data_IF_936656541016
#
_entry.id   IF_936656541016
#
_cell.length_a   1.000
_cell.length_b   1.000
_cell.length_c   1.000
_cell.angle_alpha   90.00
_cell.angle_beta   90.00
_cell.angle_gamma   90.00
#
_symmetry.space_group_name_H-M   'P 1'
#
loop_
_entity.id
_entity.type
_entity.pdbx_description
1 polymer ?
#
# COMPACT_ATOMS: atom_id res chain seq x y z
N UNK A 1 0.88 17.03 12.53
CA UNK A 1 2.37 16.11 12.11
C UNK A 1 1.89 16.71 10.15
N UNK A 2 3.17 16.28 9.22
CA UNK A 2 3.02 16.26 8.41
C UNK A 2 2.31 15.08 7.60
N UNK A 3 1.12 15.83 6.94
CA UNK A 3 0.41 14.19 6.50
C UNK A 3 1.38 13.63 5.14
N UNK A 4 1.24 11.92 5.52
CA UNK A 4 1.94 10.99 5.04
C UNK A 4 1.40 11.02 3.57
N UNK A 5 2.24 11.44 2.04
CA UNK A 5 2.32 11.48 1.15
C UNK A 5 3.22 10.27 0.14
N UNK A 6 2.34 9.04 -0.11
CA UNK A 6 2.64 8.20 -0.73
C UNK A 6 2.37 8.36 -2.48
N UNK A 7 3.60 8.84 -3.40
CA UNK A 7 3.31 8.63 -4.73
C UNK A 7 4.08 7.68 -5.55
N UNK A 8 3.51 7.27 -6.47
CA UNK A 8 3.58 6.22 -7.53
C UNK A 8 3.70 6.67 -8.94
N UNK A 9 5.09 6.42 -9.95
CA UNK A 9 4.89 7.32 -10.98
C UNK A 9 5.50 6.21 -11.65
N UNK A 10 4.35 6.32 -13.09
CA UNK A 10 4.44 4.63 -14.16
C UNK A 10 4.78 5.73 -15.45
N UNK A 11 5.11 4.80 -16.45
CA UNK A 11 4.62 5.00 -18.02
C UNK A 11 3.90 5.86 -18.38
N UNK A 12 2.91 4.88 -17.28
CA UNK A 12 1.20 5.77 -18.10
C UNK A 12 0.59 6.31 -16.86
N UNK A 13 1.99 7.08 -16.23
CA UNK A 13 0.97 8.13 -15.36
C UNK A 13 1.17 8.33 -13.75
N UNK A 14 1.18 9.20 -13.21
CA UNK A 14 1.34 9.45 -12.00
C UNK A 14 0.02 9.37 -10.61
N UNK A 15 0.24 8.91 -9.76
CA UNK A 15 -1.00 8.60 -8.54
C UNK A 15 0.03 9.17 -7.02
N UNK A 16 -1.12 9.67 -6.47
CA UNK A 16 -0.80 10.19 -5.15
C UNK A 16 -2.21 9.89 -4.38
N UNK A 17 -1.70 9.30 -2.91
CA UNK A 17 -1.94 9.29 -2.02
C UNK A 17 -2.03 10.03 -0.55
N UNK A 18 -2.79 10.81 -0.66
CA UNK A 18 -2.25 11.69 0.87
C UNK A 18 -3.32 10.97 2.47
N UNK A 19 -2.70 10.82 3.18
CA UNK A 19 -3.15 10.38 4.42
C UNK A 19 -3.67 11.78 5.16
N UNK A 20 -4.77 11.68 5.30
CA UNK A 20 -5.82 12.44 6.24
C UNK A 20 -5.37 12.78 7.56
N UNK A 21 -5.23 13.37 8.37
CA UNK A 21 -5.34 13.25 10.07
C UNK A 21 -6.50 13.38 10.57
N UNK A 22 -7.37 12.95 9.59
CA UNK A 22 -8.84 12.72 10.35
C UNK A 22 -9.53 12.20 9.13
N UNK A 23 -9.94 11.14 9.42
CA UNK A 23 -10.72 10.38 8.21
C UNK A 23 -12.05 11.31 7.91
N UNK A 24 -12.26 11.62 7.07
CA UNK A 24 -13.62 12.31 6.43
C UNK A 24 -14.28 10.97 5.43
N UNK A 25 -15.00 9.97 6.53
CA UNK A 25 -15.96 8.75 6.08
C UNK A 25 -16.35 9.23 4.50
N UNK A 26 -17.20 10.18 4.24
CA UNK A 26 -17.82 10.71 3.14
C UNK A 26 -18.04 10.99 2.01
N UNK A 27 -16.26 11.40 1.97
CA UNK A 27 -15.87 11.51 0.59
C UNK A 27 -15.65 10.73 -0.49
N UNK A 28 -16.35 10.86 -1.96
CA UNK A 28 -15.99 9.90 -3.13
C UNK A 28 -14.47 9.63 -3.26
N UNK A 29 -13.69 8.94 -2.63
CA UNK A 29 -12.52 9.03 -2.80
C UNK A 29 -11.32 8.82 -1.60
N UNK A 30 -12.07 8.91 -0.35
CA UNK A 30 -11.40 8.36 0.84
C UNK A 30 -11.16 7.00 0.68
N UNK A 31 -9.61 6.62 0.76
CA UNK A 31 -9.37 5.27 0.83
C UNK A 31 -8.21 5.26 2.08
N UNK A 32 -8.64 4.33 2.91
CA UNK A 32 -7.85 3.78 4.30
C UNK A 32 -7.82 5.58 4.94
N UNK A 33 -8.68 6.53 4.93
CA UNK A 33 -9.10 7.53 5.83
C UNK A 33 -8.10 8.58 5.23
N UNK A 34 -7.88 8.81 3.45
CA UNK A 34 -6.66 9.37 2.90
C UNK A 34 -7.77 9.99 1.00
N UNK A 35 -7.23 10.61 0.80
CA UNK A 35 -7.66 10.77 -0.69
C UNK A 35 -6.00 10.31 -1.65
N UNK A 36 -7.02 9.44 -2.44
CA UNK A 36 -5.82 9.20 -3.59
C UNK A 36 -6.73 9.90 -4.87
N UNK A 37 -5.58 10.72 -5.35
CA UNK A 37 -5.25 11.51 -6.98
C UNK A 37 -4.41 11.21 -7.64
N UNK A 38 -5.02 11.89 -9.01
CA UNK A 38 -3.53 11.08 -10.17
C UNK A 38 -4.69 10.96 -11.63
N UNK A 39 -3.87 10.07 -12.44
CA UNK A 39 -4.41 9.21 -13.02
C UNK A 39 -5.75 8.76 -13.08
N UNK A 40 -6.84 8.65 -13.45
CA UNK A 40 -8.26 8.21 -13.20
C UNK A 40 -8.10 6.89 -13.63
N UNK A 41 -8.08 6.42 -14.68
CA UNK A 41 -7.42 5.00 -14.90
C UNK A 41 -6.41 3.75 -13.48
N UNK A 42 -5.65 4.55 -13.24
CA UNK A 42 -4.61 4.38 -12.03
C UNK A 42 -5.35 3.66 -10.65
N UNK A 43 -5.76 5.55 -10.71
CA UNK A 43 -6.78 5.58 -9.39
C UNK A 43 -8.05 4.37 -9.43
N UNK A 44 -8.94 4.33 -10.29
CA UNK A 44 -10.08 2.79 -10.29
C UNK A 44 -9.09 1.73 -10.03
N UNK A 45 -8.16 1.34 -10.66
CA UNK A 45 -7.67 0.21 -10.18
C UNK A 45 -6.99 -0.06 -8.91
N UNK A 46 -6.64 1.08 -8.09
CA UNK A 46 -6.47 0.75 -6.83
C UNK A 46 -7.60 0.90 -5.98
N UNK A 47 -8.57 1.79 -6.01
CA UNK A 47 -9.62 1.30 -5.48
C UNK A 47 -10.33 -0.05 -5.79
N UNK A 48 -10.46 -0.53 -7.03
CA UNK A 48 -10.81 -1.77 -7.29
C UNK A 48 -10.23 -3.10 -5.92
N UNK A 49 -9.11 -2.78 -6.11
CA UNK A 49 -8.42 -3.52 -5.38
C UNK A 49 -8.19 -3.26 -3.49
N UNK A 50 -8.16 -2.03 -3.32
CA UNK A 50 -9.22 -2.11 -1.64
C UNK A 50 -10.59 -2.23 -1.41
N UNK A 51 -11.02 -2.62 -2.58
CA UNK A 51 -12.86 -2.94 -2.41
C UNK A 51 -12.40 -4.24 -2.08
N UNK A 52 -11.40 -5.14 -2.36
CA UNK A 52 -11.60 -6.53 -2.42
C UNK A 52 -11.64 -7.56 -3.67
N UNK A 53 -11.92 -6.56 -4.91
CA UNK A 53 -12.16 -7.35 -6.21
C UNK A 53 -10.88 -8.40 -6.83
N UNK A 54 -9.91 -7.94 -6.53
CA UNK A 54 -8.80 -8.82 -7.25
C UNK A 54 -7.39 -8.15 -6.50
N UNK A 55 -6.05 -8.52 -6.92
CA UNK A 55 -5.61 -10.20 -5.81
C UNK A 55 -5.53 -9.73 -3.89
N UNK A 56 -5.29 -11.20 -3.48
CA UNK A 56 -4.80 -10.92 -1.95
C UNK A 56 -3.90 -10.81 -1.92
N UNK A 57 -2.83 -10.77 -2.43
CA UNK A 57 -1.60 -10.85 -2.45
C UNK A 57 -0.60 -9.97 -3.26
N UNK A 58 0.61 -9.43 -3.35
CA UNK A 58 1.03 -8.97 -4.30
C UNK A 58 2.84 -9.26 -4.84
N UNK A 59 3.29 -9.35 -5.62
CA UNK A 59 4.46 -9.65 -5.32
C UNK A 59 4.90 -8.03 -6.13
N UNK A 60 6.00 -7.58 -5.07
CA UNK A 60 7.27 -6.47 -5.34
C UNK A 60 8.19 -7.07 -5.93
N UNK A 61 8.42 -6.76 -6.70
CA UNK A 61 9.34 -6.94 -7.85
C UNK A 61 10.91 -7.02 -7.52
N UNK A 62 11.13 -6.24 -6.57
CA UNK A 62 12.18 -5.89 -5.74
C UNK A 62 12.01 -5.13 -4.50
N UNK A 63 12.22 -6.36 -3.34
CA UNK A 63 13.14 -7.45 -3.40
C UNK A 63 12.49 -8.67 -3.18
N UNK A 64 11.59 -8.94 -4.52
CA UNK A 64 11.04 -9.64 -4.71
C UNK A 64 9.78 -10.97 -3.58
N UNK A 65 9.53 -9.94 -2.77
CA UNK A 65 8.84 -10.60 -1.44
C UNK A 65 7.10 -10.35 -1.55
N UNK A 66 6.46 -10.89 -1.28
CA UNK A 66 5.03 -11.36 -1.58
C UNK A 66 4.37 -10.55 -0.48
N UNK A 67 3.70 -9.03 -0.59
CA UNK A 67 2.74 -8.64 0.64
C UNK A 67 1.68 -9.41 0.46
N UNK A 68 0.58 -9.98 1.99
CA UNK A 68 -0.65 -9.85 2.21
C UNK A 68 -1.40 -9.07 2.01
N UNK A 69 -2.86 -8.41 1.44
CA UNK A 69 -3.23 -7.37 1.68
C UNK A 69 -4.12 -7.86 3.42
N UNK A 70 -4.22 -6.75 4.02
CA UNK A 70 -4.95 -6.61 5.41
C UNK A 70 -6.18 -7.00 5.11
N UNK A 71 -6.96 -7.70 5.91
CA UNK A 71 -8.41 -7.94 5.86
C UNK A 71 -8.98 -7.55 5.12
N UNK A 72 -9.10 -5.63 5.74
CA UNK A 72 -9.92 -4.09 5.70
C UNK A 72 -9.15 -3.49 4.64
N UNK A 73 -8.11 -3.83 4.40
CA UNK A 73 -7.46 -2.80 3.14
C UNK A 73 -7.35 -1.17 3.30
N UNK A 74 -7.14 -1.23 5.09
CA UNK A 74 -7.47 0.31 5.10
C UNK A 74 -6.00 0.69 5.64
N UNK A 75 -4.74 -0.47 5.29
CA UNK A 75 -3.71 0.77 6.14
C UNK A 75 -2.84 1.06 4.73
N UNK A 76 -2.12 2.40 5.24
CA UNK A 76 -0.60 2.80 4.12
C UNK A 76 0.25 1.71 3.37
N UNK A 77 0.60 0.28 4.13
CA UNK A 77 0.81 -0.72 2.98
C UNK A 77 -0.30 -1.26 1.89
N UNK A 78 -1.09 -1.43 2.46
CA UNK A 78 -2.40 -1.89 1.42
C UNK A 78 -2.00 -0.50 0.11
N UNK A 79 -2.23 0.12 0.75
CA UNK A 79 -2.38 1.13 -0.07
C UNK A 79 -1.32 1.54 -1.34
N UNK A 80 0.08 1.21 -0.44
CA UNK A 80 1.24 0.95 -1.24
C UNK A 80 1.70 -0.12 -2.21
N UNK A 81 0.96 -0.86 -1.16
CA UNK A 81 0.62 -2.62 -2.31
C UNK A 81 -0.21 -2.38 -3.80
N UNK A 82 -1.49 -1.63 -3.48
CA UNK A 82 -2.13 -1.61 -4.54
C UNK A 82 -1.79 -0.72 -5.71
N UNK A 83 -1.20 0.52 -5.07
CA UNK A 83 -0.53 1.18 -6.47
C UNK A 83 0.34 0.26 -7.15
N UNK A 84 1.51 -0.76 -6.71
CA UNK A 84 2.38 -1.42 -7.37
C UNK A 84 1.71 -2.84 -8.32
N UNK A 85 0.48 -3.30 -7.68
CA UNK A 85 -0.15 -4.01 -8.70
C UNK A 85 -0.62 -2.97 -9.68
N UNK A 86 -1.25 -1.96 -9.31
CA UNK A 86 -1.65 -0.89 -10.52
C UNK A 86 -0.27 -0.28 -11.67
N UNK A 87 0.22 -0.80 -11.27
CA UNK A 87 1.28 -0.34 -11.98
C UNK A 87 1.92 -2.03 -12.64
N UNK A 88 1.71 -2.58 -12.43
CA UNK A 88 1.74 -3.95 -12.57
C UNK A 88 3.62 -4.48 -12.61
N UNK A 89 3.65 -3.78 -11.36
CA UNK A 89 5.11 -3.63 -10.43
C UNK A 89 6.35 -3.05 -11.63
N UNK A 90 5.76 -2.03 -12.47
CA UNK A 90 6.33 -0.98 -13.67
C UNK A 90 5.91 0.25 -13.10
N UNK A 91 6.66 0.65 -11.65
CA UNK A 91 6.81 2.33 -11.53
C UNK A 91 7.59 2.22 -10.21
N UNK A 92 7.48 3.42 -9.92
CA UNK A 92 8.43 3.94 -8.79
C UNK A 92 7.37 4.33 -8.23
N UNK A 93 7.67 3.98 -6.56
CA UNK A 93 7.03 3.97 -5.12
C UNK A 93 7.65 5.23 -4.76
N UNK A 94 7.68 6.16 -4.07
CA UNK A 94 7.92 7.02 -3.00
C UNK A 94 8.89 6.40 -1.70
N UNK A 95 9.55 6.37 -1.05
CA UNK A 95 10.10 6.26 0.32
C UNK A 95 9.61 6.12 1.15
N UNK A 96 8.87 7.28 1.15
CA UNK A 96 7.36 6.82 2.28
C UNK A 96 6.14 5.81 1.69
N UNK A 97 6.50 4.93 0.53
CA UNK A 97 5.45 3.90 0.53
C UNK A 97 6.57 2.78 0.66
N UNK A 98 7.67 3.01 0.27
CA UNK A 98 8.36 1.45 0.86
C UNK A 98 8.41 1.75 2.24
N UNK A 99 8.34 3.02 3.27
CA UNK A 99 8.48 3.10 4.34
C UNK A 99 7.23 1.93 4.83
N UNK A 100 6.55 2.35 4.20
CA UNK A 100 5.01 1.85 4.89
C UNK A 100 4.89 -0.15 4.57
N UNK A 101 5.53 -0.33 3.19
CA UNK A 101 5.48 -1.64 2.99
C UNK A 101 6.79 -2.47 4.15
N UNK A 102 7.40 -1.64 4.21
CA UNK A 102 8.46 -1.96 5.46
C UNK A 102 8.23 -2.24 6.87
N UNK A 103 7.98 -1.26 7.25
CA UNK A 103 7.02 -1.21 8.75
C UNK A 103 5.97 -2.53 8.43
N UNK A 104 5.09 -2.75 7.63
CA UNK A 104 3.96 -3.87 7.66
C UNK A 104 4.45 -5.06 7.50
N UNK A 105 5.59 -5.25 7.00
CA UNK A 105 6.12 -6.48 6.79
C UNK A 105 7.82 -6.86 7.92
N UNK A 106 7.91 -5.53 8.67
CA UNK A 106 8.88 -6.26 10.03
C UNK A 106 7.80 -6.17 10.87
N UNK A 107 5.86 -6.00 10.98
CA UNK A 107 5.04 -6.22 12.02
C UNK A 107 4.71 -7.46 11.79
N UNK A 108 4.92 -8.14 10.54
CA UNK A 108 4.50 -9.72 10.74
C UNK A 108 5.10 -10.59 11.54
N UNK A 109 4.51 -11.21 12.48
CA UNK A 109 4.69 -12.01 13.86
C UNK A 109 5.63 -13.24 13.33
N UNK A 110 5.07 -13.78 12.06
CA UNK A 110 5.80 -15.11 11.09
C UNK A 110 6.87 -14.91 11.93
N UNK A 111 8.10 -14.35 12.07
CA UNK A 111 9.82 -14.49 13.05
C UNK A 111 9.36 -15.13 14.74
N UNK A 112 8.26 -15.01 15.11
CA UNK A 112 8.54 -16.10 16.26
C UNK A 112 8.65 -17.64 15.83
N UNK A 113 9.69 -18.11 15.94
CA UNK A 113 10.39 -18.82 17.26
C UNK A 113 11.29 -19.43 16.72
N UNK A 114 12.58 -19.43 17.36
CA UNK A 114 13.91 -20.34 17.63
C UNK A 114 15.10 -19.61 18.30
N UNK A 115 15.30 -19.28 19.27
CA UNK A 115 15.97 -19.83 19.81
C UNK A 115 15.72 -20.13 21.44
N UNK A 116 15.03 -21.11 22.09
CA UNK A 116 15.15 -21.80 23.19
C UNK A 116 16.07 -22.70 23.35
N UNK A 117 17.32 -22.35 24.23
CA UNK A 117 18.01 -23.76 24.68
C UNK A 117 18.76 -23.20 26.07
N UNK A 118 18.10 -23.70 26.59
CA UNK A 118 18.61 -24.08 28.40
C UNK A 118 20.36 -24.54 28.93
N UNK A 119 21.17 -23.38 29.17
CA UNK A 119 21.08 -24.11 30.26
C UNK A 119 22.19 -23.20 31.62
#
# INVERSE_FOLDING_TARGET
MAPTTITFRTDRGVIAYSAMERPETDEPGGVAGGLLGGEPALVAIVREILAGSLPKTVRVAEPNLEYVFSPRRDTLADVAAAMLVAGNGRGRLSDSGWDALDAAMDADPASGTDSTVIH
#
